data_IF_040999015649
#
_entry.id   IF_040999015649
#
_cell.length_a   1.000
_cell.length_b   1.000
_cell.length_c   1.000
_cell.angle_alpha   90.00
_cell.angle_beta   90.00
_cell.angle_gamma   90.00
#
_symmetry.space_group_name_H-M   'P 1'
#
loop_
_entity.id
_entity.type
_entity.pdbx_description
1 polymer ?
#
# COMPACT_ATOMS: atom_id res chain seq x y z
N UNK A 1 -17.51 -13.98 2.18
CA UNK A 1 -15.95 -13.34 2.29
C UNK A 1 -14.85 -13.90 3.55
N UNK A 2 -14.08 -13.92 3.22
CA UNK A 2 -12.59 -14.51 4.50
C UNK A 2 -12.58 -13.55 4.78
N UNK A 3 -12.25 -13.54 6.42
CA UNK A 3 -11.68 -11.78 7.29
C UNK A 3 -10.62 -11.25 6.43
N UNK A 4 -9.91 -12.38 6.22
CA UNK A 4 -8.68 -11.45 5.25
C UNK A 4 -8.55 -10.62 4.45
N UNK A 5 -9.93 -10.99 3.26
CA UNK A 5 -10.16 -9.90 2.33
C UNK A 5 -10.62 -8.85 2.50
N UNK A 6 -11.50 -8.72 3.50
CA UNK A 6 -12.40 -7.39 4.29
C UNK A 6 -11.12 -6.42 5.51
N UNK A 7 -10.25 -7.36 5.83
CA UNK A 7 -9.42 -6.42 6.33
C UNK A 7 -8.31 -6.32 5.36
N UNK A 8 -7.83 -6.94 4.04
CA UNK A 8 -6.90 -6.12 3.09
C UNK A 8 -7.74 -5.04 2.12
N UNK A 9 -8.93 -4.92 2.11
CA UNK A 9 -10.13 -3.91 1.57
C UNK A 9 -9.95 -2.63 2.10
N UNK A 10 -10.23 -3.14 3.79
CA UNK A 10 -9.79 -1.47 4.40
C UNK A 10 -8.62 -1.18 4.74
N UNK A 11 -7.37 -1.87 4.76
CA UNK A 11 -6.14 -1.61 4.55
C UNK A 11 -5.58 -0.42 2.97
N UNK A 12 -6.73 -1.22 2.42
CA UNK A 12 -6.38 -0.53 0.55
C UNK A 12 -7.36 0.94 0.88
N UNK A 13 -8.04 0.78 1.44
CA UNK A 13 -8.82 2.54 1.79
C UNK A 13 -8.19 3.04 2.41
N UNK A 14 -7.53 2.79 3.42
CA UNK A 14 -7.14 3.72 4.25
C UNK A 14 -6.06 4.40 3.65
N UNK A 15 -4.90 3.22 3.58
CA UNK A 15 -3.56 3.81 2.62
C UNK A 15 -3.66 4.69 1.40
N UNK A 16 -5.11 4.83 0.72
CA UNK A 16 -5.63 5.66 -0.59
C UNK A 16 -6.00 6.48 -0.16
N UNK A 17 -7.08 7.04 0.77
CA UNK A 17 -7.22 8.01 1.63
C UNK A 17 -6.02 8.98 2.39
N UNK A 18 -5.03 8.39 2.55
CA UNK A 18 -3.68 8.81 3.14
C UNK A 18 -2.68 9.44 2.13
N UNK A 19 -2.71 8.31 0.64
CA UNK A 19 -1.96 9.00 -0.36
C UNK A 19 -2.38 9.73 -0.70
N UNK A 20 -3.70 10.30 -1.19
CA UNK A 20 -4.73 11.49 -1.32
C UNK A 20 -4.32 12.31 -0.72
N UNK A 21 -3.87 12.59 0.62
CA UNK A 21 -3.98 13.50 1.47
C UNK A 21 -2.40 14.00 1.46
N UNK A 22 -1.78 13.18 1.40
CA UNK A 22 -0.12 13.15 1.23
C UNK A 22 0.06 14.08 -0.38
N UNK A 23 -0.87 13.20 -1.08
CA UNK A 23 -0.47 13.98 -2.25
C UNK A 23 -0.94 15.60 -2.73
N UNK A 24 -1.02 16.22 -1.43
CA UNK A 24 -2.03 17.37 -1.64
C UNK A 24 -0.23 18.52 -1.01
N UNK A 25 0.84 17.91 -0.83
CA UNK A 25 2.01 18.04 -0.16
C UNK A 25 3.20 18.31 -1.26
N UNK A 26 4.18 18.94 -1.53
CA UNK A 26 4.92 19.21 -2.48
C UNK A 26 5.89 17.72 -2.53
N UNK A 27 5.78 17.25 -2.05
CA UNK A 27 7.14 16.32 -1.44
C UNK A 27 6.37 14.82 -1.78
N UNK A 28 5.29 14.87 -2.11
CA UNK A 28 4.53 13.41 -2.84
C UNK A 28 5.11 12.18 -2.55
N UNK A 29 6.00 11.86 -3.58
CA UNK A 29 6.97 11.34 -4.16
C UNK A 29 7.40 10.27 -2.81
N UNK A 30 8.40 10.75 -1.59
CA UNK A 30 9.41 10.00 -1.01
C UNK A 30 8.92 9.55 -0.02
N UNK A 31 7.30 10.16 0.28
CA UNK A 31 6.59 9.32 1.54
C UNK A 31 5.74 7.91 0.78
N UNK A 32 5.16 8.22 -0.35
CA UNK A 32 5.04 6.81 -0.83
C UNK A 32 5.91 5.55 -0.82
N UNK A 33 7.29 6.38 -1.87
CA UNK A 33 8.02 5.24 -1.44
C UNK A 33 8.79 4.63 -0.44
N UNK A 34 8.65 5.75 0.86
CA UNK A 34 8.93 4.96 2.13
C UNK A 34 7.76 4.05 2.50
N UNK A 35 6.61 4.14 2.32
CA UNK A 35 5.33 3.61 2.24
C UNK A 35 5.41 2.22 2.02
N UNK A 36 5.82 1.77 0.66
CA UNK A 36 5.94 0.72 -0.43
C UNK A 36 7.40 0.18 0.27
N UNK A 37 8.16 0.43 0.68
CA UNK A 37 9.54 -0.01 1.63
C UNK A 37 8.70 -0.22 2.46
N UNK A 38 8.70 0.15 3.29
CA UNK A 38 7.54 -0.23 4.73
C UNK A 38 7.21 -1.47 4.87
N UNK A 39 6.28 -1.75 3.67
CA UNK A 39 5.72 -3.13 3.60
C UNK A 39 5.78 -3.63 3.17
N UNK A 40 6.99 -3.50 1.51
CA UNK A 40 7.79 -4.69 1.39
C UNK A 40 8.67 -5.06 3.15
N UNK A 41 9.39 -4.74 3.65
CA UNK A 41 10.00 -4.99 4.24
C UNK A 41 9.54 -5.30 5.57
N UNK A 42 8.12 -5.10 5.60
CA UNK A 42 7.20 -5.99 6.64
C UNK A 42 6.85 -7.58 5.93
N UNK A 43 6.82 -7.80 5.04
CA UNK A 43 6.40 -8.92 4.54
C UNK A 43 7.32 -10.08 4.48
N UNK A 44 9.00 -9.32 4.04
CA UNK A 44 9.99 -10.06 4.54
C UNK A 44 10.29 -10.51 5.86
N UNK A 45 9.86 -9.79 6.61
CA UNK A 45 10.62 -9.51 8.21
C UNK A 45 9.03 -11.12 8.50
N UNK A 46 7.84 -10.68 8.41
CA UNK A 46 6.70 -11.80 8.61
C UNK A 46 6.71 -12.81 7.69
N UNK A 47 6.98 -12.90 6.71
CA UNK A 47 7.63 -14.44 6.09
C UNK A 47 8.51 -15.24 6.56
N UNK A 48 9.58 -14.69 6.96
CA UNK A 48 11.16 -14.96 7.69
C UNK A 48 10.42 -15.36 9.12
N UNK A 49 9.78 -14.64 9.91
CA UNK A 49 9.63 -15.52 11.06
C UNK A 49 8.29 -16.53 11.09
N UNK A 50 7.48 -16.55 10.22
CA UNK A 50 6.69 -17.61 9.57
C UNK A 50 7.04 -19.16 9.54
N UNK A 51 8.36 -18.70 8.98
CA UNK A 51 8.99 -19.83 8.17
C UNK A 51 10.00 -20.37 9.22
N UNK A 52 10.58 -19.52 9.70
CA UNK A 52 10.94 -20.16 11.55
C UNK A 52 10.27 -21.30 12.39
N UNK A 53 8.93 -20.37 12.33
CA UNK A 53 7.94 -21.13 13.59
C UNK A 53 7.09 -22.55 12.77
N UNK A 54 7.16 -22.68 11.78
CA UNK A 54 6.20 -23.85 10.64
C UNK A 54 6.81 -24.48 10.61
N UNK A 55 6.91 -26.17 10.55
CA UNK A 55 7.13 -26.89 9.51
C UNK A 55 6.96 -27.18 8.69
N UNK A 56 6.00 -26.90 8.41
CA UNK A 56 4.96 -27.08 7.06
C UNK A 56 4.23 -25.73 6.47
N UNK A 57 4.70 -25.25 5.45
CA UNK A 57 4.32 -23.84 4.94
C UNK A 57 3.79 -23.94 3.90
N UNK A 58 2.46 -23.80 3.62
CA UNK A 58 1.71 -23.82 2.36
C UNK A 58 2.19 -22.15 1.59
N UNK A 59 2.49 -22.33 0.66
CA UNK A 59 2.78 -21.08 -0.09
C UNK A 59 0.77 -20.09 -0.30
N UNK A 60 0.18 -20.61 -0.29
CA UNK A 60 -1.30 -19.47 -0.16
C UNK A 60 -1.07 -19.59 1.37
N UNK A 61 -0.62 -20.39 2.03
CA UNK A 61 -1.25 -19.27 3.75
C UNK A 61 -0.59 -18.25 3.45
N UNK A 62 1.37 -17.94 2.92
CA UNK A 62 1.74 -16.99 2.97
C UNK A 62 1.52 -16.11 2.33
N UNK A 63 0.70 -16.72 1.39
CA UNK A 63 0.22 -15.24 0.27
C UNK A 63 -0.96 -14.64 0.83
N UNK A 64 -2.59 -15.48 1.72
CA UNK A 64 -2.96 -14.71 2.27
C UNK A 64 -2.85 -13.34 3.46
N UNK A 65 -1.32 -14.22 3.58
CA UNK A 65 -1.40 -13.06 4.84
C UNK A 65 -0.43 -12.02 4.00
N UNK A 66 0.24 -11.91 2.77
CA UNK A 66 0.54 -10.95 2.46
C UNK A 66 -0.15 -10.10 1.50
N UNK A 67 -1.17 -10.72 1.41
CA UNK A 67 -2.70 -10.13 0.46
C UNK A 67 -2.49 -8.27 1.20
N UNK A 68 -2.65 -8.08 2.55
CA UNK A 68 -3.20 -6.68 3.08
C UNK A 68 -1.66 -5.83 2.46
N UNK A 69 -0.53 -6.58 2.71
CA UNK A 69 0.44 -5.46 2.47
C UNK A 69 0.34 -4.96 1.12
N UNK A 70 0.39 -6.33 -0.01
CA UNK A 70 0.26 -6.34 -1.48
C UNK A 70 -0.85 -5.00 -2.36
N UNK A 71 -1.80 -5.19 -1.34
CA UNK A 71 -2.98 -4.32 -1.61
C UNK A 71 -2.85 -2.59 -1.02
N UNK A 72 -2.06 -2.96 -0.11
CA UNK A 72 -1.33 -1.58 0.36
C UNK A 72 -0.53 -0.60 -0.21
N UNK A 73 0.53 -1.79 -0.79
CA UNK A 73 1.28 -1.38 -2.23
C UNK A 73 0.72 -0.64 -3.67
N UNK A 74 0.24 -1.76 -3.59
CA UNK A 74 -0.88 -1.09 -4.88
C UNK A 74 -1.77 0.13 -4.69
N UNK A 75 -2.17 0.43 -3.48
CA UNK A 75 -2.99 1.64 -3.42
C UNK A 75 -2.09 2.66 -3.26
N UNK A 76 -0.79 2.40 -2.59
CA UNK A 76 0.28 3.56 -2.51
C UNK A 76 0.79 4.06 -4.28
N UNK A 77 0.77 3.02 -5.57
CA UNK A 77 1.08 3.04 -6.45
C UNK A 77 0.38 3.66 -7.40
N UNK A 78 -1.08 3.76 -7.37
CA UNK A 78 -2.35 4.06 -7.86
C UNK A 78 -2.81 5.18 -7.17
N UNK A 79 -2.19 5.93 -6.07
CA UNK A 79 -2.17 7.28 -5.34
C UNK A 79 -1.11 8.29 -5.72
N UNK A 80 0.06 7.43 -6.48
CA UNK A 80 1.06 8.23 -7.27
C UNK A 80 0.71 8.75 -8.42
N UNK A 81 0.00 7.53 -8.95
CA UNK A 81 -0.39 7.87 -10.24
C UNK A 81 -1.34 8.74 -10.78
N UNK A 82 -2.62 9.02 -9.95
CA UNK A 82 -3.59 9.87 -9.58
C UNK A 82 -2.99 11.27 -8.59
N UNK A 83 -1.92 11.41 -8.17
CA UNK A 83 -1.27 12.92 -7.85
C UNK A 83 -0.26 13.29 -8.99
N UNK A 84 -0.02 12.43 -9.92
CA UNK A 84 0.24 12.76 -11.00
C UNK A 84 -0.59 13.02 -12.14
N UNK A 85 -1.60 12.74 -12.08
CA UNK A 85 -2.81 13.07 -13.44
C UNK A 85 -3.50 13.97 -12.46
N UNK A 86 -4.32 14.06 -11.56
CA UNK A 86 -5.25 15.03 -10.96
C UNK A 86 -4.43 16.30 -10.26
N UNK A 87 -3.64 16.29 -9.94
CA UNK A 87 -2.77 17.35 -9.30
C UNK A 87 -2.31 18.93 -10.75
N UNK A 88 -1.63 18.37 -11.70
CA UNK A 88 -1.60 19.41 -12.13
C UNK A 88 -2.36 19.52 -12.99
N UNK A 89 -3.44 18.91 -13.36
CA UNK A 89 -4.97 19.24 -13.71
C UNK A 89 -5.44 20.49 -12.49
N UNK A 90 -5.59 20.23 -11.56
CA UNK A 90 -6.37 20.81 -10.12
C UNK A 90 -5.49 22.25 -10.19
N UNK A 91 -4.07 21.88 -10.06
CA UNK A 91 -2.76 23.09 -9.90
C UNK A 91 -3.26 24.02 -10.97
N UNK A 92 -3.46 23.64 -12.18
CA UNK A 92 -3.59 24.62 -13.23
C UNK A 92 -5.30 25.43 -13.23
N UNK A 93 -5.84 24.75 -12.65
CA UNK A 93 -7.15 24.96 -12.53
C UNK A 93 -7.67 26.35 -11.29
N UNK A 94 -6.22 26.55 -10.50
CA UNK A 94 -6.82 27.46 -9.18
C UNK A 94 -5.77 28.25 -9.50
N UNK A 95 -5.16 28.58 -10.51
CA UNK A 95 -3.78 29.45 -11.28
C UNK A 95 -4.52 30.33 -12.44
N UNK A 96 -5.81 29.88 -13.31
CA UNK A 96 -6.50 30.64 -13.69
C UNK A 96 -8.01 31.59 -13.26
#
# INVERSE_FOLDING_TARGET
>A
MTPAFSYSIAVFFIILIAGCAVNLLVQHYIFQLLGIAFFFTYIIINSAVYVENTFDVTFIELFYRSLPSLFGISACLISMTLGFWIFPSIRNKIRD
#
